data_IF_363308700636
#
_entry.id   IF_363308700636
#
_cell.length_a   1.000
_cell.length_b   1.000
_cell.length_c   1.000
_cell.angle_alpha   90.00
_cell.angle_beta   90.00
_cell.angle_gamma   90.00
#
_symmetry.space_group_name_H-M   'P 1'
#
loop_
_entity.id
_entity.type
_entity.pdbx_description
1 polymer ?
#
# COMPACT_ATOMS: atom_id res chain seq x y z
N UNK A 1 36.01 -0.33 -56.23
CA UNK A 1 35.35 1.43 -55.49
C UNK A 1 34.02 1.03 -55.04
N UNK A 2 33.54 0.89 -53.40
CA UNK A 2 32.88 0.47 -52.88
C UNK A 2 32.17 1.69 -52.38
N UNK A 3 30.83 2.04 -52.84
CA UNK A 3 30.09 2.64 -51.90
C UNK A 3 28.92 2.92 -50.68
N UNK A 4 29.37 3.72 -49.67
CA UNK A 4 28.70 3.30 -48.41
C UNK A 4 27.22 3.94 -48.53
N UNK A 5 26.61 3.10 -47.79
CA UNK A 5 25.22 2.97 -47.60
C UNK A 5 25.38 3.98 -45.91
N UNK A 6 24.40 4.86 -45.74
CA UNK A 6 24.11 5.67 -44.60
C UNK A 6 23.01 5.52 -43.89
N UNK A 7 23.55 4.28 -43.36
CA UNK A 7 22.14 3.98 -41.99
C UNK A 7 21.71 5.10 -40.81
N UNK A 8 20.63 5.88 -40.96
CA UNK A 8 20.12 6.76 -40.40
C UNK A 8 19.46 5.88 -39.30
N UNK A 9 19.25 5.93 -38.09
CA UNK A 9 18.97 5.37 -36.89
C UNK A 9 17.67 6.11 -36.65
N UNK A 10 16.88 5.52 -36.89
CA UNK A 10 15.13 6.36 -36.13
C UNK A 10 15.43 6.55 -34.96
N UNK A 11 15.61 7.17 -34.11
CA UNK A 11 15.32 7.83 -32.92
C UNK A 11 13.95 7.56 -32.47
N UNK A 12 13.58 6.53 -32.04
CA UNK A 12 12.03 6.40 -31.40
C UNK A 12 12.43 7.09 -30.11
N UNK A 13 11.47 8.27 -29.59
CA UNK A 13 11.05 8.89 -28.44
C UNK A 13 10.05 7.84 -28.04
N UNK A 14 10.79 7.26 -27.20
CA UNK A 14 9.85 6.73 -26.07
C UNK A 14 9.34 7.65 -25.63
N UNK A 15 8.38 8.34 -25.12
CA UNK A 15 7.52 9.42 -24.26
C UNK A 15 6.95 8.57 -23.20
N UNK A 16 7.88 8.88 -22.11
CA UNK A 16 7.43 7.80 -20.89
C UNK A 16 6.39 9.00 -20.20
N UNK A 17 5.16 8.33 -20.43
CA UNK A 17 4.25 8.89 -20.14
C UNK A 17 4.23 8.65 -18.08
N UNK A 18 4.70 9.39 -17.65
CA UNK A 18 4.53 9.80 -16.17
C UNK A 18 3.17 9.81 -15.55
N UNK A 19 2.70 8.41 -16.14
CA UNK A 19 1.36 7.74 -15.54
C UNK A 19 1.07 8.64 -13.74
N UNK A 20 0.22 9.46 -14.11
CA UNK A 20 0.02 10.30 -12.07
C UNK A 20 0.14 9.14 -11.32
N UNK A 21 1.07 8.65 -10.45
CA UNK A 21 0.92 7.83 -9.70
C UNK A 21 -0.64 8.37 -8.07
N UNK A 22 -0.69 6.39 -8.87
CA UNK A 22 -2.02 6.50 -7.48
C UNK A 22 -2.11 5.60 -6.36
N UNK A 23 -3.24 5.28 -5.39
CA UNK A 23 -2.60 5.03 -4.03
C UNK A 23 -2.28 3.47 -4.23
N UNK A 24 -2.35 2.47 -5.40
CA UNK A 24 -1.75 1.39 -5.82
C UNK A 24 -0.49 1.38 -5.70
N UNK A 25 -0.06 2.75 -6.56
CA UNK A 25 1.51 2.49 -7.01
C UNK A 25 2.08 3.24 -5.24
N UNK A 26 1.75 3.86 -4.26
CA UNK A 26 2.09 4.15 -3.35
C UNK A 26 2.18 3.03 -2.37
N UNK A 27 1.33 2.10 -2.33
CA UNK A 27 1.02 0.98 -1.28
C UNK A 27 2.10 -0.16 -1.33
N UNK A 28 2.83 -0.54 -2.58
CA UNK A 28 3.75 -1.42 -2.48
C UNK A 28 5.27 -0.63 -1.65
N UNK A 29 5.57 -1.52 -0.74
CA UNK A 29 7.18 -1.05 0.10
C UNK A 29 6.77 -1.40 1.64
N UNK A 30 8.05 -0.95 2.09
CA UNK A 30 7.67 -1.13 3.68
C UNK A 30 7.51 -0.59 4.87
N UNK A 31 6.58 -0.79 5.59
CA UNK A 31 5.95 0.41 6.01
C UNK A 31 5.61 -0.35 7.67
N UNK A 32 6.12 1.15 8.49
CA UNK A 32 5.98 1.04 10.28
C UNK A 32 5.36 1.85 10.75
N UNK A 33 5.40 2.08 11.83
CA UNK A 33 4.84 3.03 12.82
C UNK A 33 6.05 4.10 13.21
N UNK A 34 5.53 4.86 13.42
CA UNK A 34 6.68 5.80 14.17
C UNK A 34 6.14 5.58 15.65
N UNK A 35 7.49 5.78 16.76
CA UNK A 35 7.47 5.59 17.86
C UNK A 35 6.80 6.93 18.71
N UNK A 36 6.61 7.73 18.30
CA UNK A 36 6.05 8.96 18.77
C UNK A 36 4.70 8.74 18.43
N UNK A 37 4.06 8.29 17.41
CA UNK A 37 2.63 7.86 17.45
C UNK A 37 1.86 6.72 18.27
N UNK A 38 2.63 5.85 18.59
CA UNK A 38 2.56 4.57 20.06
C UNK A 38 1.94 4.70 20.87
N UNK A 39 0.44 4.94 21.23
CA UNK A 39 0.00 4.71 22.85
C UNK A 39 -0.55 3.35 23.29
N UNK A 40 0.04 2.29 22.35
CA UNK A 40 -0.42 1.17 22.81
C UNK A 40 1.02 0.19 22.57
N UNK A 41 1.38 -0.28 23.73
CA UNK A 41 2.26 -1.68 23.41
C UNK A 41 2.89 -2.50 22.42
N UNK A 42 1.04 -2.70 21.54
CA UNK A 42 0.80 -3.36 20.89
C UNK A 42 1.27 -3.13 19.25
N UNK A 43 1.72 -1.80 18.70
CA UNK A 43 2.43 -1.32 17.81
C UNK A 43 4.06 -1.17 18.02
N UNK A 44 4.41 -1.49 18.85
CA UNK A 44 6.08 -0.84 19.25
C UNK A 44 7.22 -2.22 18.38
N UNK A 45 6.42 -3.31 18.02
CA UNK A 45 7.27 -4.18 17.52
C UNK A 45 6.74 -4.22 15.95
N UNK A 46 5.84 -2.95 15.62
CA UNK A 46 5.33 -3.16 13.62
C UNK A 46 5.69 -2.31 13.14
N UNK A 47 7.69 -1.23 14.08
CA UNK A 47 8.25 -0.34 13.80
C UNK A 47 9.13 -0.78 12.17
N UNK A 48 10.17 0.40 11.90
CA UNK A 48 10.62 0.61 10.49
C UNK A 48 11.82 -0.62 10.57
N UNK A 49 12.24 -0.09 11.94
CA UNK A 49 13.71 -1.09 12.54
C UNK A 49 13.61 -2.62 12.19
N UNK A 50 12.20 -3.47 13.14
CA UNK A 50 12.30 -4.60 13.89
C UNK A 50 11.12 -5.40 12.80
N UNK A 51 10.11 -4.46 12.71
CA UNK A 51 8.95 -5.65 11.92
C UNK A 51 8.41 -4.70 11.20
N UNK A 52 8.24 -4.31 9.62
CA UNK A 52 8.14 -3.38 9.14
C UNK A 52 7.05 -4.69 8.04
N UNK A 53 5.49 -4.09 8.32
CA UNK A 53 4.53 -4.48 7.12
C UNK A 53 4.87 -4.00 5.80
N UNK A 54 5.51 -5.43 5.05
CA UNK A 54 5.45 -5.78 3.85
C UNK A 54 4.38 -5.71 3.15
N UNK A 55 4.24 -4.54 1.99
CA UNK A 55 2.81 -4.64 1.03
C UNK A 55 3.39 -4.41 -0.60
N UNK A 56 2.71 -5.85 -0.68
CA UNK A 56 2.83 -5.85 -2.43
C UNK A 56 1.14 -6.04 -3.35
N UNK A 57 1.41 -4.72 -4.66
CA UNK A 57 0.15 -4.61 -4.85
C UNK A 57 0.52 -5.63 -6.33
N UNK A 58 -0.16 -6.65 -6.82
CA UNK A 58 -0.79 -7.38 -7.83
C UNK A 58 -1.95 -6.21 -8.70
N UNK A 59 -1.24 -5.38 -9.54
CA UNK A 59 -2.23 -4.27 -10.06
C UNK A 59 -3.31 -4.77 -11.13
N UNK A 60 -2.43 -6.39 -11.80
CA UNK A 60 -3.20 -6.82 -12.93
C UNK A 60 -4.33 -6.96 -12.29
N UNK A 61 -4.66 -8.33 -11.34
CA UNK A 61 -5.09 -8.96 -10.88
C UNK A 61 -6.10 -8.16 -9.35
N UNK A 62 -5.68 -6.63 -9.24
CA UNK A 62 -6.32 -6.16 -8.16
C UNK A 62 -6.07 -6.94 -6.49
N UNK A 63 -5.15 -7.43 -6.57
CA UNK A 63 -4.45 -8.30 -5.09
C UNK A 63 -3.51 -7.35 -4.14
N UNK A 64 -3.87 -7.39 -2.93
CA UNK A 64 -3.66 -6.91 -1.75
C UNK A 64 -2.80 -8.07 -1.08
N UNK A 65 -1.16 -8.23 -0.77
CA UNK A 65 -0.42 -8.95 0.12
C UNK A 65 0.09 -7.97 0.84
N UNK A 66 -0.11 -8.60 2.41
CA UNK A 66 0.96 -8.21 3.36
C UNK A 66 1.56 -9.18 4.22
N UNK A 67 2.66 -8.79 4.88
CA UNK A 67 3.08 -9.53 5.94
C UNK A 67 4.38 -8.99 6.79
N UNK A 68 3.97 -9.22 8.16
CA UNK A 68 4.83 -8.73 9.00
C UNK A 68 5.78 -9.88 9.84
N UNK A 69 7.14 -9.23 9.41
CA UNK A 69 8.37 -10.48 10.04
C UNK A 69 8.00 -11.78 8.93
N UNK A 70 8.34 -12.48 10.23
CA UNK A 70 7.71 -14.04 9.72
C UNK A 70 6.12 -14.65 10.02
N UNK A 71 5.29 -13.60 9.83
CA UNK A 71 4.04 -13.73 9.94
C UNK A 71 3.30 -14.59 8.53
N UNK A 72 2.42 -15.68 8.78
CA UNK A 72 1.60 -15.76 7.97
C UNK A 72 0.95 -14.40 6.64
N UNK A 73 1.91 -14.44 5.52
CA UNK A 73 0.92 -13.52 4.42
C UNK A 73 -0.42 -13.57 4.32
N UNK A 74 -0.59 -12.62 4.69
CA UNK A 74 -2.42 -11.85 4.30
C UNK A 74 -2.38 -11.16 2.76
N UNK A 75 -3.82 -12.34 2.03
CA UNK A 75 -4.07 -11.38 1.43
C UNK A 75 -5.58 -10.82 0.80
N UNK A 76 -5.95 -9.53 0.05
CA UNK A 76 -7.50 -8.99 0.16
C UNK A 76 -7.15 -8.92 -1.10
N UNK A 77 -8.89 -8.75 -1.59
CA UNK A 77 -8.97 -8.72 -2.94
C UNK A 77 -9.18 -6.82 -2.70
N UNK A 78 -8.79 -5.71 -4.10
CA UNK A 78 -9.03 -4.78 -4.32
C UNK A 78 -10.03 -4.07 -4.59
N UNK A 79 -10.89 -3.33 -4.28
CA UNK A 79 -12.01 -2.40 -4.96
C UNK A 79 -11.63 -0.96 -4.59
N UNK A 80 -12.90 -0.49 -5.52
CA UNK A 80 -13.08 0.94 -4.99
C UNK A 80 -11.86 2.24 -4.87
N UNK A 81 -11.04 1.93 -5.89
CA UNK A 81 -9.51 2.43 -6.05
C UNK A 81 -9.74 4.23 -6.89
N UNK A 82 -9.43 5.10 -5.95
CA UNK A 82 -9.39 6.22 -6.28
C UNK A 82 -7.84 6.88 -5.93
N UNK A 83 -7.48 8.19 -6.62
CA UNK A 83 -5.84 8.52 -6.23
C UNK A 83 -5.39 8.28 -5.05
N UNK A 84 -5.85 8.21 -3.89
CA UNK A 84 -5.19 8.46 -2.90
C UNK A 84 -5.73 7.27 -1.42
N UNK A 85 -6.51 6.65 -2.21
CA UNK A 85 -7.58 5.03 -1.19
C UNK A 85 -7.72 3.70 -1.92
N UNK A 86 -7.93 2.71 -1.68
CA UNK A 86 -8.78 1.61 -2.09
C UNK A 86 -8.93 0.99 -0.92
N UNK A 87 -10.21 -0.12 -1.35
CA UNK A 87 -10.74 -0.55 -0.79
C UNK A 87 -10.14 -2.10 -0.48
N UNK A 88 -10.13 -2.57 0.53
CA UNK A 88 -9.30 -4.27 1.18
C UNK A 88 -10.26 -5.24 1.38
N UNK A 89 -10.75 -6.75 0.78
CA UNK A 89 -11.72 -7.35 1.66
C UNK A 89 -10.53 -8.36 1.18
N UNK A 90 -10.31 -8.70 2.64
CA UNK A 90 -9.26 -9.96 3.08
C UNK A 90 -10.12 -11.35 2.74
N UNK A 91 -8.94 -12.18 2.28
CA UNK A 91 -9.75 -13.47 2.03
C UNK A 91 -10.23 -14.34 2.79
N UNK A 92 -9.96 -14.22 4.04
CA UNK A 92 -9.86 -15.13 5.38
C UNK A 92 -10.25 -14.49 6.32
N UNK A 93 -11.05 -12.60 6.22
CA UNK A 93 -11.65 -12.16 7.37
C UNK A 93 -12.85 -12.93 8.03
N UNK A 94 -12.09 -13.36 9.19
CA UNK A 94 -12.97 -13.81 9.96
C UNK A 94 -13.94 -13.05 11.33
N UNK A 95 -13.17 -11.80 11.12
CA UNK A 95 -13.61 -10.45 12.35
C UNK A 95 -15.06 -9.95 11.45
N UNK A 96 -16.34 -9.67 12.66
CA UNK A 96 -17.46 -9.28 11.68
C UNK A 96 -17.29 -7.39 12.74
N UNK A 97 -18.11 -6.77 12.12
CA UNK A 97 -18.54 -5.37 12.29
C UNK A 97 -19.83 -6.01 13.23
N UNK A 98 -20.39 -4.79 14.08
CA UNK A 98 -21.59 -5.11 15.12
C UNK A 98 -22.61 -5.97 14.01
N UNK A 99 -22.91 -5.22 13.08
CA UNK A 99 -23.66 -5.86 12.10
C UNK A 99 -23.94 -7.27 11.63
N UNK A 100 -22.92 -7.87 11.82
CA UNK A 100 -22.66 -9.41 11.33
C UNK A 100 -21.56 -9.63 9.94
N UNK A 101 -21.64 -8.05 9.36
CA UNK A 101 -20.80 -8.25 7.91
C UNK A 101 -18.99 -8.38 8.32
N UNK A 102 -18.65 -8.94 7.69
CA UNK A 102 -17.19 -8.93 7.15
C UNK A 102 -16.59 -7.50 7.87
N UNK A 103 -15.81 -7.52 8.35
CA UNK A 103 -14.82 -6.19 8.11
C UNK A 103 -14.24 -5.74 6.57
N UNK A 104 -14.72 -4.45 6.19
CA UNK A 104 -14.11 -3.97 5.38
C UNK A 104 -13.19 -3.18 5.32
N UNK A 105 -11.86 -3.09 5.01
CA UNK A 105 -10.62 -1.72 5.25
C UNK A 105 -10.49 -1.07 4.28
N UNK A 106 -10.21 -0.07 4.36
CA UNK A 106 -10.02 0.76 3.60
C UNK A 106 -8.29 1.47 3.61
N UNK A 107 -7.50 1.62 2.95
CA UNK A 107 -6.32 1.85 3.37
C UNK A 107 -6.00 3.31 2.47
N UNK A 108 -5.92 4.77 2.93
CA UNK A 108 -6.29 5.82 3.29
C UNK A 108 -4.87 6.76 3.08
N UNK A 109 -3.92 6.93 1.88
CA UNK A 109 -2.96 7.70 1.63
C UNK A 109 -3.47 9.17 2.13
N UNK A 110 -2.54 9.71 3.30
CA UNK A 110 -2.56 11.03 3.36
C UNK A 110 -1.25 11.66 2.08
N UNK A 111 0.04 11.28 1.66
CA UNK A 111 0.86 11.61 0.68
C UNK A 111 1.34 9.87 0.38
N UNK A 112 2.58 10.16 -0.59
CA UNK A 112 3.00 8.72 -1.35
C UNK A 112 3.91 7.78 0.36
N UNK A 113 4.10 8.83 1.46
CA UNK A 113 5.06 8.12 2.22
C UNK A 113 4.23 8.03 3.75
N UNK A 114 3.09 7.99 3.66
CA UNK A 114 1.88 7.67 4.99
C UNK A 114 0.60 7.24 4.50
N UNK A 115 0.12 6.52 5.46
CA UNK A 115 -1.48 6.07 5.50
C UNK A 115 -2.05 5.76 6.73
N UNK A 116 -3.33 5.45 6.75
CA UNK A 116 -4.04 4.92 7.71
C UNK A 116 -4.87 3.56 6.97
N UNK A 117 -5.13 2.65 8.25
CA UNK A 117 -6.28 1.61 7.78
C UNK A 117 -7.59 2.02 8.65
N UNK A 118 -8.24 2.77 7.46
CA UNK A 118 -9.60 3.02 8.35
C UNK A 118 -10.77 1.37 8.08
N UNK A 119 -11.26 1.43 8.89
CA UNK A 119 -12.26 -0.13 9.39
C UNK A 119 -13.58 0.67 8.40
N UNK A 120 -14.59 0.15 7.73
CA UNK A 120 -15.49 0.44 7.26
C UNK A 120 -16.91 1.35 8.17
N UNK A 121 -16.85 0.47 9.17
CA UNK A 121 -17.43 1.05 9.87
C UNK A 121 -17.37 2.34 10.88
N UNK A 122 -16.14 2.53 10.54
CA UNK A 122 -15.63 3.82 11.80
C UNK A 122 -15.26 4.64 10.73
N UNK A 123 -15.89 5.01 9.57
CA UNK A 123 -16.62 5.89 8.87
C UNK A 123 -17.42 6.95 9.12
N UNK A 124 -18.69 6.20 9.57
CA UNK A 124 -19.78 6.90 9.78
C UNK A 124 -19.69 7.79 11.55
N UNK A 125 -18.40 7.42 11.63
CA UNK A 125 -18.62 8.52 12.89
C UNK A 125 -17.95 9.65 12.53
N UNK A 126 -18.03 10.87 12.69
CA UNK A 126 -17.45 11.93 12.96
C UNK A 126 -16.17 12.08 13.16
N UNK A 127 -15.63 11.60 13.90
CA UNK A 127 -14.07 11.66 14.65
C UNK A 127 -13.25 10.54 13.78
N UNK A 128 -14.17 9.76 12.74
CA UNK A 128 -13.38 8.06 11.75
C UNK A 128 -11.77 7.74 12.45
N UNK A 129 -11.94 7.04 13.15
CA UNK A 129 -10.48 7.04 13.39
C UNK A 129 -10.12 6.20 13.13
N UNK A 130 -8.93 6.49 11.95
CA UNK A 130 -7.79 5.12 11.43
C UNK A 130 -6.78 4.39 12.52
N UNK A 131 -6.73 3.17 12.22
CA UNK A 131 -4.97 2.78 12.80
C UNK A 131 -4.62 3.54 13.32
N UNK A 132 -3.39 3.60 13.84
CA UNK A 132 -2.24 4.32 13.81
C UNK A 132 -1.69 4.34 12.49
N UNK A 133 -1.40 5.89 12.05
CA UNK A 133 -0.43 6.07 10.96
C UNK A 133 0.58 5.08 10.63
N UNK A 134 0.97 5.01 9.70
CA UNK A 134 1.88 3.99 9.19
C UNK A 134 3.05 4.95 8.17
N UNK A 135 4.06 5.04 7.96
CA UNK A 135 4.71 5.34 7.34
C UNK A 135 5.63 4.66 6.62
N UNK A 136 6.26 5.06 5.58
CA UNK A 136 7.12 4.16 4.40
C UNK A 136 8.48 3.94 5.16
N UNK A 137 8.87 2.94 5.32
CA UNK A 137 10.31 2.85 5.61
C UNK A 137 11.31 3.22 4.68
N UNK A 138 12.38 3.90 5.40
CA UNK A 138 13.70 3.94 4.18
C UNK A 138 14.31 2.31 4.33
N UNK A 139 14.17 1.79 3.56
CA UNK A 139 15.16 0.74 3.14
C UNK A 139 16.26 0.90 2.94
N UNK A 140 17.40 0.89 4.09
CA UNK A 140 18.95 1.26 4.11
C UNK A 140 19.41 0.17 3.46
N UNK A 141 19.85 -0.36 1.85
CA UNK A 141 20.58 -1.08 1.52
C UNK A 141 21.64 -0.86 1.99
N UNK A 142 22.13 -1.82 2.43
CA UNK A 142 23.47 -1.98 3.81
C UNK A 142 24.67 -2.65 2.71
#
# INVERSE_FOLDING_TARGET
MRSRWIWLPVAGLVLSTTANADALDWANGYWGVSPKDLTSEEYKDRNCEDRPVSINIDRENNIYWSQIGDDTPRSAAISDITRTSFTLNYVNETRTMDDGRLHIWTIQFSNADSFYWIREDWKSDDTARGTVMRYRCEIKIS
#
